data_IF_648817427116
#
_entry.id   IF_648817427116
#
_cell.length_a   1.000
_cell.length_b   1.000
_cell.length_c   1.000
_cell.angle_alpha   90.00
_cell.angle_beta   90.00
_cell.angle_gamma   90.00
#
_symmetry.space_group_name_H-M   'P 1'
#
loop_
_entity.id
_entity.type
_entity.pdbx_description
1 polymer ?
#
# COMPACT_ATOMS: atom_id res chain seq x y z
N UNK A 1 -9.82 -1.94 -7.53
CA UNK A 1 -8.57 -1.20 -7.07
C UNK A 1 -8.66 -0.47 -7.57
N UNK A 2 -8.59 0.93 -6.42
CA UNK A 2 -8.65 2.08 -6.27
C UNK A 2 -7.19 2.57 -6.41
N UNK A 3 -6.90 3.62 -7.39
CA UNK A 3 -5.55 3.96 -7.56
C UNK A 3 -5.85 5.90 -7.29
N UNK A 4 -4.77 6.02 -6.04
CA UNK A 4 -4.78 7.73 -6.02
C UNK A 4 -3.93 8.22 -6.23
N UNK A 5 -3.44 9.38 -6.79
CA UNK A 5 -2.22 9.65 -7.10
C UNK A 5 -2.49 11.41 -6.39
N UNK A 6 -1.53 12.07 -5.70
CA UNK A 6 -1.57 13.10 -5.76
C UNK A 6 0.44 13.69 -5.55
N UNK A 7 0.41 15.23 -5.90
CA UNK A 7 1.83 15.74 -6.40
C UNK A 7 1.53 17.20 -6.49
N UNK A 8 2.94 17.64 -6.24
CA UNK A 8 2.98 19.01 -6.18
C UNK A 8 3.16 20.00 -7.15
N UNK A 9 2.22 20.30 -8.00
CA UNK A 9 2.08 20.81 -9.05
C UNK A 9 3.05 22.03 -9.59
N UNK A 10 3.74 22.91 -8.43
CA UNK A 10 4.28 23.69 -8.29
C UNK A 10 6.11 24.05 -8.88
N UNK A 11 5.45 22.44 -8.47
CA UNK A 11 7.32 21.40 -8.63
C UNK A 11 7.58 21.22 -9.76
N UNK A 12 9.24 21.72 -10.31
CA UNK A 12 9.48 21.09 -11.94
C UNK A 12 9.96 20.05 -11.83
N UNK A 13 9.04 18.51 -12.42
CA UNK A 13 10.22 17.13 -11.89
C UNK A 13 10.67 16.90 -12.79
N UNK A 14 11.15 18.43 -14.17
CA UNK A 14 12.26 17.78 -15.40
C UNK A 14 13.88 17.79 -14.69
N UNK A 15 13.73 18.37 -13.61
CA UNK A 15 15.14 18.58 -12.97
C UNK A 15 15.39 17.14 -11.87
N UNK A 16 14.49 16.61 -12.03
CA UNK A 16 14.73 15.22 -11.10
C UNK A 16 15.19 14.60 -12.08
N UNK A 17 16.58 13.66 -11.74
CA UNK A 17 17.09 12.86 -12.65
C UNK A 17 17.71 11.54 -11.65
N UNK A 18 17.99 11.84 -10.36
CA UNK A 18 18.69 10.82 -9.91
C UNK A 18 17.51 10.47 -8.33
N UNK A 19 17.31 8.94 -8.01
CA UNK A 19 16.78 8.65 -7.32
C UNK A 19 17.46 7.75 -6.84
N UNK A 20 17.16 7.81 -5.03
CA UNK A 20 17.52 6.43 -3.93
C UNK A 20 16.43 5.91 -2.89
N UNK A 21 16.44 4.71 -2.52
CA UNK A 21 15.55 4.23 -1.50
C UNK A 21 15.79 4.94 -0.38
N UNK A 22 14.35 5.48 0.14
CA UNK A 22 14.58 5.99 1.48
C UNK A 22 14.83 4.59 2.92
N UNK A 23 15.83 5.18 3.40
CA UNK A 23 16.08 4.19 4.32
C UNK A 23 14.62 3.71 5.58
N UNK A 24 14.18 2.79 4.90
CA UNK A 24 13.16 2.11 5.94
C UNK A 24 13.62 1.92 7.84
N UNK A 25 12.84 2.81 8.63
CA UNK A 25 13.54 1.92 10.00
C UNK A 25 12.78 1.07 10.08
N UNK A 26 13.44 -0.25 11.02
CA UNK A 26 13.18 -1.50 10.64
C UNK A 26 11.75 -2.03 11.39
N UNK A 27 11.24 -1.04 12.26
CA UNK A 27 9.67 -1.01 12.97
C UNK A 27 8.77 -0.85 11.59
N UNK A 28 9.15 -0.45 10.28
CA UNK A 28 7.73 0.06 9.65
C UNK A 28 8.00 -1.39 9.04
N UNK A 29 8.79 -2.19 8.60
CA UNK A 29 8.54 -3.41 8.03
C UNK A 29 6.92 -4.17 8.92
N UNK A 30 5.70 -3.39 8.55
CA UNK A 30 4.74 -4.15 9.42
C UNK A 30 4.55 -5.58 9.01
N UNK A 31 3.53 -5.62 10.02
CA UNK A 31 2.91 -7.73 9.85
C UNK A 31 2.94 -7.90 8.35
N UNK A 32 3.29 -9.06 7.69
CA UNK A 32 3.11 -9.48 6.25
C UNK A 32 4.26 -8.94 5.13
N UNK A 33 4.97 -8.07 5.98
CA UNK A 33 6.51 -7.85 4.81
C UNK A 33 6.76 -9.05 4.47
N UNK A 34 6.59 -9.78 3.48
CA UNK A 34 7.38 -11.11 2.87
C UNK A 34 8.51 -10.50 2.06
N UNK A 35 9.53 -10.71 2.21
CA UNK A 35 11.15 -10.13 1.30
C UNK A 35 10.92 -10.96 -0.26
N UNK A 36 10.15 -11.65 -0.49
CA UNK A 36 9.67 -11.78 -2.51
C UNK A 36 8.83 -10.69 -2.28
N UNK A 37 7.88 -9.97 -1.72
CA UNK A 37 6.83 -9.18 -2.28
C UNK A 37 7.71 -7.58 -2.09
N UNK A 38 8.82 -7.64 -0.88
CA UNK A 38 9.32 -6.28 -1.30
C UNK A 38 10.43 -6.20 -2.21
N UNK A 39 11.03 -7.12 -2.53
CA UNK A 39 11.80 -7.33 -3.69
C UNK A 39 11.48 -7.28 -4.86
N UNK A 40 10.01 -7.47 -5.16
CA UNK A 40 9.26 -7.81 -6.68
C UNK A 40 8.49 -6.03 -6.56
N UNK A 41 8.56 -5.40 -5.39
CA UNK A 41 7.80 -4.06 -5.26
C UNK A 41 9.12 -2.75 -5.73
N UNK A 42 10.15 -3.03 -4.72
CA UNK A 42 11.18 -2.56 -5.61
C UNK A 42 11.44 -2.78 -7.45
N UNK A 43 11.84 -4.22 -7.36
CA UNK A 43 12.05 -4.56 -8.71
C UNK A 43 11.23 -3.41 -9.92
N UNK A 44 9.65 -3.54 -9.56
CA UNK A 44 8.37 -2.87 -10.19
C UNK A 44 8.85 -1.40 -10.51
N UNK A 45 9.01 -0.42 -9.53
CA UNK A 45 9.47 1.01 -9.17
C UNK A 45 10.75 0.77 -10.32
N UNK A 46 11.98 0.15 -9.69
CA UNK A 46 12.64 0.68 -10.46
C UNK A 46 12.99 0.73 -12.03
N UNK A 47 12.42 0.10 -12.38
CA UNK A 47 11.89 -0.16 -13.87
C UNK A 47 11.38 0.38 -14.18
N UNK A 48 10.05 1.28 -13.67
CA UNK A 48 9.30 1.95 -13.85
C UNK A 48 9.95 3.69 -14.07
N UNK A 49 10.71 3.28 -13.29
CA UNK A 49 11.25 4.87 -13.06
C UNK A 49 12.83 4.86 -14.03
N UNK A 50 13.28 3.76 -14.35
CA UNK A 50 14.29 3.46 -15.58
C UNK A 50 13.76 3.93 -17.13
N UNK A 51 12.74 3.38 -17.21
CA UNK A 51 12.07 3.84 -18.16
C UNK A 51 11.43 5.45 -18.45
N UNK A 52 11.68 6.10 -17.12
CA UNK A 52 11.17 7.51 -16.96
C UNK A 52 12.76 8.39 -17.43
N UNK A 53 13.92 7.74 -17.41
CA UNK A 53 15.12 7.82 -17.45
C UNK A 53 15.52 8.79 -16.03
N UNK A 54 15.12 8.18 -15.47
CA UNK A 54 15.47 8.36 -13.45
C UNK A 54 16.71 7.04 -13.64
N UNK A 55 17.90 7.67 -12.39
CA UNK A 55 18.95 6.38 -12.85
C UNK A 55 18.86 6.76 -10.88
N UNK A 56 19.47 5.43 -10.28
CA UNK A 56 19.97 5.27 -8.88
C UNK A 56 21.43 5.69 -8.53
N UNK A 57 21.46 6.70 -7.89
CA UNK A 57 22.33 7.69 -7.10
C UNK A 57 22.43 7.66 -5.56
N UNK A 58 22.98 6.34 -4.63
CA UNK A 58 22.44 6.50 -3.44
C UNK A 58 23.56 7.95 -2.64
N UNK A 59 24.25 8.27 -3.29
CA UNK A 59 24.94 9.53 -2.77
C UNK A 59 24.54 10.78 -3.23
N UNK A 60 23.83 11.37 -3.89
CA UNK A 60 23.27 12.31 -4.69
C UNK A 60 21.94 12.43 -5.33
N UNK A 61 21.43 11.70 -4.43
CA UNK A 61 19.58 11.73 -5.13
C UNK A 61 19.27 13.10 -5.22
N UNK A 62 18.75 13.22 -5.87
CA UNK A 62 17.69 14.50 -6.00
C UNK A 62 16.01 14.05 -5.45
N UNK A 63 15.51 12.88 -4.96
CA UNK A 63 14.60 12.43 -4.56
C UNK A 63 14.44 10.91 -3.70
N UNK A 64 13.91 10.88 -3.26
CA UNK A 64 13.70 9.50 -2.09
C UNK A 64 12.92 8.77 -2.27
N UNK A 65 12.47 7.59 -2.52
CA UNK A 65 11.10 6.66 -2.48
C UNK A 65 11.12 5.62 -1.85
N UNK A 66 9.63 5.86 -1.20
CA UNK A 66 9.83 5.15 0.09
C UNK A 66 8.03 4.22 -0.64
N UNK A 67 8.00 3.34 0.09
CA UNK A 67 7.07 2.20 0.15
C UNK A 67 6.43 1.78 1.32
N UNK A 68 4.95 1.82 1.48
CA UNK A 68 4.26 0.94 2.54
C UNK A 68 3.36 0.24 2.05
N UNK A 69 3.56 -1.09 2.84
CA UNK A 69 2.12 -1.72 2.56
C UNK A 69 1.50 -2.02 3.81
N UNK A 70 -0.35 -1.59 4.13
CA UNK A 70 -0.93 -1.63 5.54
C UNK A 70 -2.49 -2.70 4.63
N UNK A 71 -2.18 -3.52 5.59
CA UNK A 71 -3.22 -4.89 6.42
C UNK A 71 -4.62 -4.04 6.26
N UNK A 72 -5.21 -3.53 5.98
CA UNK A 72 -6.59 -3.51 6.62
C UNK A 72 -7.45 -4.49 6.66
N UNK A 73 -7.41 -5.62 8.06
CA UNK A 73 -8.59 -6.30 8.35
C UNK A 73 -9.86 -5.58 8.71
N UNK A 74 -10.59 -5.19 7.59
CA UNK A 74 -11.94 -5.20 7.69
C UNK A 74 -12.64 -6.43 8.85
N UNK A 75 -13.12 -5.82 9.95
CA UNK A 75 -13.66 -6.42 10.59
C UNK A 75 -14.94 -6.65 9.93
N UNK A 76 -15.71 -7.69 9.36
CA UNK A 76 -16.72 -7.67 8.98
C UNK A 76 -17.73 -7.64 10.16
N UNK A 77 -18.19 -7.19 11.10
CA UNK A 77 -19.07 -7.38 12.58
C UNK A 77 -20.31 -7.75 11.37
N UNK A 78 -20.25 -8.80 11.08
CA UNK A 78 -21.66 -9.78 10.98
C UNK A 78 -22.29 -10.00 12.12
N UNK A 79 -23.12 -8.59 12.66
CA UNK A 79 -24.45 -9.01 13.37
C UNK A 79 -25.00 -9.82 12.82
N UNK A 80 -24.11 -11.19 13.00
CA UNK A 80 -25.77 -12.00 13.69
C UNK A 80 -26.89 -11.59 14.29
N UNK A 81 -27.88 -11.07 13.74
CA UNK A 81 -28.71 -10.73 14.26
C UNK A 81 -29.34 -11.63 15.04
N UNK A 82 -29.00 -12.56 16.19
CA UNK A 82 -29.81 -12.94 16.64
C UNK A 82 -31.26 -12.45 17.54
N UNK A 83 -31.93 -12.34 16.71
CA UNK A 83 -33.38 -11.67 16.84
C UNK A 83 -34.19 -12.88 17.08
N UNK A 84 -34.56 -13.76 18.29
CA UNK A 84 -35.29 -14.38 18.83
C UNK A 84 -36.63 -14.10 17.92
N UNK A 85 -37.17 -15.13 16.98
CA UNK A 85 -38.62 -15.62 16.49
C UNK A 85 -39.31 -16.15 17.80
N UNK A 86 -40.00 -15.70 18.69
CA UNK A 86 -41.15 -16.51 19.00
C UNK A 86 -42.05 -17.38 18.01
N UNK A 87 -41.65 -18.42 18.23
CA UNK A 87 -42.41 -19.69 17.43
C UNK A 87 -44.03 -19.87 17.38
N UNK A 88 -44.96 -18.81 17.49
CA UNK A 88 -46.57 -18.95 17.88
C UNK A 88 -47.02 -20.18 17.05
N UNK A 89 -46.59 -21.68 18.20
CA UNK A 89 -47.65 -22.45 17.20
C UNK A 89 -48.80 -23.03 17.35
N UNK A 90 -49.30 -22.19 16.37
CA UNK A 90 -51.33 -22.27 15.97
C UNK A 90 -50.89 -23.64 16.06
N UNK A 91 -52.51 -23.44 16.96
CA UNK A 91 -53.77 -25.38 17.11
C UNK A 91 -53.84 -25.57 15.55
N UNK A 92 -53.93 -26.93 14.97
CA UNK A 92 -54.53 -27.55 14.27
C UNK A 92 -54.37 -28.79 14.47
N UNK A 93 -55.21 -29.92 14.80
CA UNK A 93 -54.71 -30.82 14.69
C UNK A 93 -55.38 -31.86 15.97
#
# INVERSE_FOLDING_TARGET
>A
MKISRDYDTEYDFSHVKRYDWATRAADEAGPGTNPLNEERIRDAVERALDKRGLRRDAQRPDVRVAWRFREQQKERTSTVSVFGGFGNWGRHG
#
